data_IF_465725892741
#
_entry.id   IF_465725892741
#
_cell.length_a   1.000
_cell.length_b   1.000
_cell.length_c   1.000
_cell.angle_alpha   90.00
_cell.angle_beta   90.00
_cell.angle_gamma   90.00
#
_symmetry.space_group_name_H-M   'P 1'
#
loop_
_entity.id
_entity.type
_entity.pdbx_description
1 polymer ?
#
# COMPACT_ATOMS: atom_id res chain seq x y z
N UNK A 1 -1.39 -12.96 -8.01
CA UNK A 1 -2.91 -12.82 -8.35
C UNK A 1 -3.27 -13.56 -7.79
N UNK A 2 -2.93 -14.79 -7.96
CA UNK A 2 -3.85 -15.98 -7.63
C UNK A 2 -3.90 -15.93 -6.02
N UNK A 3 -3.01 -15.78 -5.37
CA UNK A 3 -2.56 -15.76 -3.84
C UNK A 3 -3.87 -14.90 -3.11
N UNK A 4 -4.21 -13.51 -3.95
CA UNK A 4 -5.33 -12.45 -3.43
C UNK A 4 -6.74 -13.17 -4.01
N UNK A 5 -6.68 -13.28 -5.41
CA UNK A 5 -7.63 -14.43 -5.65
C UNK A 5 -8.31 -15.27 -4.55
N UNK A 6 -7.54 -16.34 -4.27
CA UNK A 6 -7.95 -17.63 -2.97
C UNK A 6 -8.30 -16.76 -1.57
N UNK A 7 -7.53 -15.62 -1.62
CA UNK A 7 -7.73 -14.86 -0.37
C UNK A 7 -9.35 -14.33 -0.20
N UNK A 8 -10.05 -13.25 -1.37
CA UNK A 8 -11.30 -13.03 -1.73
C UNK A 8 -12.08 -14.28 -1.60
N UNK A 9 -11.65 -14.92 -1.79
CA UNK A 9 -13.40 -16.51 -2.11
C UNK A 9 -13.58 -16.54 -0.65
N UNK A 10 -12.80 -16.54 0.98
CA UNK A 10 -13.00 -16.53 2.14
C UNK A 10 -14.04 -15.01 2.23
N UNK A 11 -14.16 -14.30 1.25
CA UNK A 11 -14.67 -13.13 1.79
C UNK A 11 -14.54 -12.19 2.62
N UNK A 12 -12.94 -12.03 3.01
CA UNK A 12 -12.46 -11.36 4.39
C UNK A 12 -12.81 -10.06 4.38
N UNK A 13 -13.05 -9.47 5.83
CA UNK A 13 -13.37 -7.81 6.12
C UNK A 13 -12.08 -7.15 5.97
N UNK A 14 -10.85 -7.78 5.93
CA UNK A 14 -9.53 -6.94 5.83
C UNK A 14 -8.56 -7.89 5.37
N UNK A 15 -7.52 -7.74 4.81
CA UNK A 15 -6.44 -8.22 3.92
C UNK A 15 -4.87 -7.66 4.46
N UNK A 16 -4.08 -8.64 4.51
CA UNK A 16 -2.62 -8.21 4.34
C UNK A 16 -1.93 -8.32 3.13
N UNK A 17 -1.38 -7.18 2.71
CA UNK A 17 -0.78 -7.21 1.27
C UNK A 17 1.27 -6.70 1.79
N UNK A 18 1.92 -8.13 1.88
CA UNK A 18 3.03 -7.81 1.96
C UNK A 18 4.01 -7.61 1.18
N UNK A 19 4.05 -6.53 0.69
CA UNK A 19 4.82 -6.18 -1.17
C UNK A 19 4.64 -6.71 -2.13
N UNK A 20 3.26 -6.61 -2.55
CA UNK A 20 2.87 -7.43 -3.64
C UNK A 20 3.22 -7.10 -5.23
N UNK A 21 3.68 -5.68 -4.71
CA UNK A 21 4.19 -5.47 -5.81
C UNK A 21 5.86 -5.79 -6.79
N UNK A 22 6.68 -6.54 -5.63
CA UNK A 22 8.04 -7.02 -5.55
C UNK A 22 7.81 -8.00 -6.47
N UNK A 23 9.20 -7.52 -7.72
CA UNK A 23 9.01 -9.09 -8.71
C UNK A 23 8.01 -8.62 -10.17
N UNK A 24 6.94 -7.78 -9.83
CA UNK A 24 6.29 -7.24 -10.70
C UNK A 24 6.29 -6.36 -11.96
N UNK A 25 6.40 -6.91 -13.37
CA UNK A 25 6.64 -5.76 -14.53
C UNK A 25 5.57 -4.27 -14.45
N UNK A 26 6.44 -3.45 -14.20
CA UNK A 26 5.64 -1.97 -14.05
C UNK A 26 4.38 -1.90 -14.68
N UNK A 27 3.84 -2.18 -15.84
CA UNK A 27 3.08 -1.80 -16.18
C UNK A 27 1.75 -2.98 -15.47
N UNK A 28 1.76 -3.76 -15.05
CA UNK A 28 0.74 -4.78 -13.96
C UNK A 28 0.67 -4.42 -12.57
N UNK A 29 1.80 -3.44 -12.21
CA UNK A 29 1.58 -2.93 -10.83
C UNK A 29 0.20 -2.01 -10.89
N UNK A 30 0.24 -1.01 -11.95
CA UNK A 30 -0.81 -0.10 -11.83
C UNK A 30 -1.78 -0.89 -12.09
N UNK A 31 -1.90 -1.54 -12.73
CA UNK A 31 -3.53 -2.67 -12.74
C UNK A 31 -3.56 -2.98 -11.17
N UNK A 32 -2.64 -4.02 -10.85
CA UNK A 32 -2.90 -4.18 -9.37
C UNK A 32 -3.40 -3.29 -8.41
N UNK A 33 -2.48 -1.75 -8.29
CA UNK A 33 -3.45 -1.24 -7.53
C UNK A 33 -4.50 -0.33 -7.89
N UNK A 34 -4.94 -0.80 -9.09
CA UNK A 34 -6.38 -0.18 -9.50
C UNK A 34 -7.18 -1.04 -9.04
N UNK A 35 -7.12 -2.76 -8.88
CA UNK A 35 -7.27 -3.73 -7.96
C UNK A 35 -7.50 -3.21 -6.56
N UNK A 36 -6.70 -3.14 -6.24
CA UNK A 36 -6.85 -2.69 -4.53
C UNK A 36 -7.66 -1.91 -4.38
N UNK A 37 -7.72 -0.36 -4.90
CA UNK A 37 -8.49 0.78 -5.15
C UNK A 37 -10.17 0.17 -5.09
N UNK A 38 -10.55 -0.56 -6.36
CA UNK A 38 -11.85 -1.02 -6.18
C UNK A 38 -12.15 -2.18 -5.03
N UNK A 39 -11.19 -2.79 -4.52
CA UNK A 39 -11.98 -3.54 -3.86
C UNK A 39 -12.07 -2.38 -1.89
N UNK A 40 -10.88 -1.81 -2.06
CA UNK A 40 -10.81 -0.76 -0.86
C UNK A 40 -12.48 -0.08 -0.92
N UNK A 41 -13.23 0.27 -1.65
CA UNK A 41 -14.13 1.33 -2.23
C UNK A 41 -15.29 -0.01 -2.10
N UNK A 42 -15.19 -1.40 -2.19
CA UNK A 42 -16.25 -2.51 -2.00
C UNK A 42 -16.47 -2.43 -0.98
N UNK A 43 -15.40 -1.92 0.76
CA UNK A 43 -16.07 -2.18 1.68
C UNK A 43 -14.69 -2.91 2.60
N UNK A 44 -13.67 -3.14 1.89
CA UNK A 44 -12.40 -4.39 2.51
C UNK A 44 -11.36 -3.24 2.49
N UNK A 45 -10.63 -3.74 4.17
CA UNK A 45 -10.21 -2.87 4.67
C UNK A 45 -8.56 -3.79 4.31
N UNK A 46 -7.73 -2.63 4.21
CA UNK A 46 -6.38 -3.42 3.32
C UNK A 46 -5.43 -2.63 4.16
N UNK A 47 -4.18 -4.06 4.92
CA UNK A 47 -3.05 -3.40 5.19
C UNK A 47 -1.96 -3.74 4.00
N UNK A 48 -1.21 -2.59 3.42
CA UNK A 48 -0.38 -2.92 2.28
C UNK A 48 0.68 -2.38 2.82
N UNK A 49 1.87 -2.88 2.90
CA UNK A 49 3.36 -2.93 3.30
C UNK A 49 3.93 -2.99 1.25
N UNK A 50 4.29 -1.77 2.02
CA UNK A 50 5.04 -1.74 0.56
C UNK A 50 6.12 -0.52 0.19
N UNK A 51 7.31 -1.01 -0.54
CA UNK A 51 8.30 -0.30 -0.64
C UNK A 51 7.98 0.86 -2.20
N UNK A 52 7.25 0.68 -2.60
CA UNK A 52 6.81 1.27 -3.58
C UNK A 52 5.78 2.56 -3.37
N UNK A 53 6.47 3.86 -2.40
CA UNK A 53 5.82 4.62 -1.90
C UNK A 53 4.58 5.50 -2.74
N UNK A 54 5.42 5.68 -3.73
CA UNK A 54 3.96 7.00 -4.40
C UNK A 54 2.83 6.16 -4.88
N UNK A 55 3.14 5.05 -5.43
CA UNK A 55 1.64 4.16 -5.56
C UNK A 55 0.38 3.87 -4.70
N UNK A 56 1.65 3.40 -3.36
CA UNK A 56 0.88 2.90 -2.57
C UNK A 56 0.10 3.78 -1.69
N UNK A 57 0.58 5.43 -1.31
CA UNK A 57 0.06 6.33 -1.23
C UNK A 57 -1.29 6.70 -2.05
N UNK A 58 -1.41 6.82 -3.13
CA UNK A 58 -2.56 7.11 -3.96
C UNK A 58 -3.35 6.64 -3.91
N UNK A 59 -3.48 5.51 -3.15
CA UNK A 59 -4.79 4.49 -2.89
C UNK A 59 -5.28 4.10 -1.27
N UNK A 60 -4.07 5.14 -0.34
CA UNK A 60 -4.26 4.49 0.68
C UNK A 60 -4.85 5.92 1.44
N UNK A 61 -5.56 5.41 2.62
CA UNK A 61 -5.93 6.61 3.52
C UNK A 61 -5.11 7.37 5.23
N UNK A 62 -4.29 6.57 5.19
CA UNK A 62 -3.40 6.60 6.54
C UNK A 62 -2.30 5.55 6.19
N UNK A 63 -0.80 6.15 6.35
CA UNK A 63 0.42 5.71 5.93
C UNK A 63 1.24 5.62 7.68
N UNK A 64 1.91 4.67 7.79
CA UNK A 64 2.86 4.45 8.59
C UNK A 64 4.03 4.18 8.26
N UNK A 65 5.48 4.91 8.49
CA UNK A 65 6.70 4.53 8.22
C UNK A 65 7.40 4.16 9.17
N UNK A 66 8.10 3.04 9.48
CA UNK A 66 8.52 2.11 10.37
C UNK A 66 10.43 1.51 9.59
N UNK A 67 10.67 2.15 10.41
CA UNK A 67 12.58 1.91 10.30
C UNK A 67 12.97 1.28 11.80
N UNK A 68 13.91 0.02 11.61
CA UNK A 68 14.04 -1.05 12.46
C UNK A 68 13.25 -1.45 13.23
N UNK A 69 12.03 -1.87 12.84
CA UNK A 69 10.78 -2.21 13.77
C UNK A 69 10.50 -1.23 13.92
N UNK A 70 10.33 -0.05 14.53
CA UNK A 70 10.14 1.08 15.08
C UNK A 70 8.96 2.21 13.87
N UNK A 71 7.55 2.56 14.67
CA UNK A 71 7.12 3.33 13.41
C UNK A 71 7.45 5.00 14.28
N UNK A 72 7.89 5.32 12.93
CA UNK A 72 8.58 7.09 13.38
C UNK A 72 8.18 7.94 12.37
N UNK A 73 6.97 7.85 11.70
CA UNK A 73 6.09 8.79 11.22
C UNK A 73 5.21 8.21 11.14
N UNK A 74 3.41 8.96 11.07
CA UNK A 74 2.01 8.42 10.77
C UNK A 74 1.38 9.81 10.26
N UNK A 75 0.94 9.87 9.39
CA UNK A 75 -0.15 10.80 8.81
C UNK A 75 -1.19 10.40 7.97
N UNK A 76 -1.97 11.17 7.64
CA UNK A 76 -3.10 10.62 6.17
C UNK A 76 -2.03 10.73 4.91
N UNK A 77 -2.19 9.50 4.25
CA UNK A 77 -1.77 9.32 2.67
C UNK A 77 -1.82 10.84 1.85
N UNK A 78 -2.48 11.52 1.90
CA UNK A 78 -2.44 13.10 1.67
C UNK A 78 -1.33 13.92 2.00
N UNK A 79 -1.24 14.35 3.49
CA UNK A 79 0.01 14.55 4.01
C UNK A 79 0.88 14.15 4.19
N UNK A 80 1.08 13.24 3.55
CA UNK A 80 2.36 12.38 3.34
C UNK A 80 3.19 12.53 1.87
N UNK A 81 2.03 12.59 0.95
CA UNK A 81 2.20 12.73 -0.50
C UNK A 81 3.26 13.92 -0.57
N UNK A 82 2.29 15.16 0.24
CA UNK A 82 3.22 16.21 -0.32
C UNK A 82 4.25 16.96 0.60
N UNK A 83 4.65 16.10 1.90
CA UNK A 83 5.78 16.07 2.54
C UNK A 83 7.08 15.38 1.63
N UNK A 84 7.94 15.91 0.63
CA UNK A 84 9.28 15.36 0.27
C UNK A 84 10.27 15.13 1.70
N UNK A 85 10.07 16.04 2.42
CA UNK A 85 11.10 16.12 3.62
C UNK A 85 11.45 14.49 4.22
N UNK A 86 10.61 14.27 4.79
CA UNK A 86 10.12 12.80 5.30
C UNK A 86 9.93 11.76 4.23
N UNK A 87 10.02 11.88 2.81
CA UNK A 87 10.15 10.60 2.15
C UNK A 87 11.00 10.38 1.79
N UNK A 88 12.11 11.56 1.20
CA UNK A 88 13.36 11.57 1.32
C UNK A 88 14.32 11.17 2.72
N UNK A 89 13.89 11.42 3.59
CA UNK A 89 14.54 10.70 5.16
C UNK A 89 14.13 9.67 5.09
N UNK A 90 13.28 9.05 4.85
CA UNK A 90 12.60 7.46 5.46
C UNK A 90 12.72 6.74 4.46
N UNK A 91 11.79 7.18 3.21
CA UNK A 91 11.39 6.07 2.00
C UNK A 91 12.39 6.33 0.74
N UNK A 92 13.64 7.07 0.94
CA UNK A 92 14.31 6.49 -0.21
C UNK A 92 13.74 7.19 -1.83
N UNK A 93 13.29 8.34 -2.15
CA UNK A 93 12.92 8.56 -2.95
C UNK A 93 13.41 9.54 -3.29
#
# INVERSE_FOLDING_TARGET
MLAIARAMIAKPKAILLDEPSEGIMPVLVEEMFELFAKLKQQGLTILLVEQNVQTALKISDRAYILDQGEIVFHDTAQNLLNNDEIQQKYCAV
#
